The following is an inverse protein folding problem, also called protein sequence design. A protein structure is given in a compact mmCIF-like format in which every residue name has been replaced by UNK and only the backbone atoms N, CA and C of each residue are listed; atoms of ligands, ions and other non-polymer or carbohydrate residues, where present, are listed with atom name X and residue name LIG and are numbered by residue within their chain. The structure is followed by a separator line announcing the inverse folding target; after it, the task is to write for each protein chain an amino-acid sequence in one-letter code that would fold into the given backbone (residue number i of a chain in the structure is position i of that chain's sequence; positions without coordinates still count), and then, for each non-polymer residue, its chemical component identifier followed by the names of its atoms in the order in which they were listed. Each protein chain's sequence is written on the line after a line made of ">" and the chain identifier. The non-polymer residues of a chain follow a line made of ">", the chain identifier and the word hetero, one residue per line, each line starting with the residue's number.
data_IF_238983419658
#
_entry.id   IF_238983419658
#
_cell.length_a   1.000
_cell.length_b   1.000
_cell.length_c   1.000
_cell.angle_alpha   90.00
_cell.angle_beta   90.00
_cell.angle_gamma   90.00
#
_symmetry.space_group_name_H-M   'P 1'
#
loop_
_entity.id
_entity.type
_entity.pdbx_description
1 polymer ?
#
# COMPACT_ATOMS: atom_id res chain seq x y z
N UNK A 1 -12.99 -7.40 22.28
CA UNK A 1 -11.99 -6.01 21.61
C UNK A 1 -12.61 -5.52 20.49
N UNK A 2 -13.53 -4.46 21.04
CA UNK A 2 -14.29 -3.58 19.83
C UNK A 2 -13.02 -3.31 19.04
N UNK A 3 -13.47 -3.15 17.72
CA UNK A 3 -12.94 -3.05 16.47
C UNK A 3 -12.05 -0.80 16.65
N UNK A 4 -11.36 -1.20 16.94
CA UNK A 4 -10.64 0.39 16.78
C UNK A 4 -10.96 1.04 15.46
N UNK A 5 -12.16 1.47 15.60
CA UNK A 5 -12.35 2.57 14.47
C UNK A 5 -11.00 3.15 14.60
N UNK A 6 -9.53 3.60 13.74
CA UNK A 6 -9.14 4.46 13.65
C UNK A 6 -9.47 5.09 12.68
N UNK A 7 -9.45 6.54 12.71
CA UNK A 7 -9.85 7.46 12.18
C UNK A 7 -9.04 8.50 11.96
N UNK A 8 -8.23 8.07 10.74
CA UNK A 8 -7.11 8.62 10.15
C UNK A 8 -7.20 10.52 10.71
N UNK A 9 -6.51 10.73 11.91
CA UNK A 9 -6.10 12.24 11.98
C UNK A 9 -4.83 12.76 11.94
N UNK A 10 -4.09 12.89 10.99
CA UNK A 10 -2.85 13.72 10.84
C UNK A 10 -1.84 14.68 12.43
N UNK A 11 -3.06 15.77 12.63
CA UNK A 11 -3.84 16.67 13.36
C UNK A 11 -4.02 15.83 14.57
N UNK A 12 -4.46 15.06 14.88
CA UNK A 12 -4.91 14.04 15.97
C UNK A 12 -3.55 13.95 16.88
N UNK A 13 -4.53 13.53 18.63
CA UNK A 13 -3.51 13.49 19.92
C UNK A 13 -2.05 12.76 19.50
N UNK A 14 -0.56 13.66 19.21
CA UNK A 14 0.63 12.40 19.50
C UNK A 14 0.77 12.05 20.66
N UNK A 15 -0.22 11.05 21.22
CA UNK A 15 0.30 10.61 22.33
C UNK A 15 0.76 9.07 21.76
N UNK A 16 1.70 8.95 23.09
CA UNK A 16 2.30 6.79 22.58
C UNK A 16 1.61 6.01 21.90
N UNK A 17 0.26 5.82 22.81
CA UNK A 17 -0.54 4.91 22.83
C UNK A 17 -1.23 4.85 21.37
N UNK A 18 -1.18 5.91 20.88
CA UNK A 18 -2.46 6.70 19.15
C UNK A 18 -1.59 5.97 18.49
N UNK A 19 -0.22 6.76 18.28
CA UNK A 19 1.00 6.50 17.51
C UNK A 19 1.39 4.67 17.33
N UNK A 20 1.07 4.29 17.96
CA UNK A 20 1.28 2.83 18.33
C UNK A 20 0.02 2.04 18.10
N UNK A 21 -0.97 2.60 17.64
CA UNK A 21 -2.55 1.84 17.26
C UNK A 21 -2.21 1.98 15.90
N UNK A 22 -2.01 3.50 15.64
CA UNK A 22 -1.87 3.97 13.98
C UNK A 22 -0.83 2.98 13.21
N UNK A 23 0.41 2.46 14.20
CA UNK A 23 1.27 1.65 13.32
C UNK A 23 0.96 0.47 13.22
N UNK A 24 -0.39 -0.32 14.33
CA UNK A 24 -0.66 -1.39 14.19
C UNK A 24 -1.59 -1.44 13.21
N UNK A 25 -2.22 -0.28 12.92
CA UNK A 25 -3.71 -0.02 11.65
C UNK A 25 -2.88 -0.85 10.19
N UNK A 26 -1.35 -0.62 10.09
CA UNK A 26 -0.88 -0.84 8.77
C UNK A 26 -0.99 -2.74 8.56
N UNK A 27 -0.51 -3.05 9.65
CA UNK A 27 -0.46 -4.33 9.54
C UNK A 27 -1.92 -4.77 9.18
N UNK A 28 -2.69 -4.55 9.65
CA UNK A 28 -4.73 -4.78 9.45
C UNK A 28 -4.99 -4.20 8.00
N UNK A 29 -4.50 -3.27 7.56
CA UNK A 29 -4.54 -2.70 6.18
C UNK A 29 -3.93 -3.45 5.10
N UNK A 30 -2.82 -4.00 5.07
CA UNK A 30 -2.01 -4.61 4.59
C UNK A 30 -3.42 -6.23 4.87
N UNK A 31 -3.31 -6.76 5.96
CA UNK A 31 -4.37 -8.17 6.10
C UNK A 31 -5.83 -8.06 5.16
N UNK A 32 -6.28 -6.56 5.01
CA UNK A 32 -7.58 -6.31 4.03
C UNK A 32 -7.34 -5.90 2.59
N UNK A 33 -6.20 -5.95 2.25
CA UNK A 33 -5.39 -5.39 0.98
C UNK A 33 -5.29 -6.89 0.30
N UNK A 34 -4.65 -7.73 1.54
CA UNK A 34 -4.52 -9.32 0.89
C UNK A 34 -6.07 -10.05 0.82
N UNK A 35 -7.20 -9.89 1.52
CA UNK A 35 -7.92 -10.76 1.65
C UNK A 35 -8.73 -9.97 0.27
N UNK A 36 -8.75 -9.05 0.02
CA UNK A 36 -9.51 -8.48 -1.10
C UNK A 36 -8.86 -8.50 -2.66
N UNK A 37 -7.71 -9.34 -2.45
CA UNK A 37 -6.64 -9.86 -3.74
C UNK A 37 -6.77 -11.02 -4.03
N UNK A 38 -7.49 -12.30 -2.92
CA UNK A 38 -7.80 -13.41 -3.11
C UNK A 38 -8.37 -13.97 -4.45
N UNK A 39 -8.03 -15.13 -4.86
CA UNK A 39 -8.50 -15.40 -6.28
C UNK A 39 -10.12 -15.71 -6.26
N UNK A 40 -10.50 -16.10 -5.06
CA UNK A 40 -11.77 -16.37 -4.84
C UNK A 40 -12.79 -15.24 -4.60
N UNK A 41 -12.13 -14.16 -4.10
CA UNK A 41 -12.95 -12.96 -3.83
C UNK A 41 -12.53 -11.80 -4.97
N UNK A 42 -11.70 -12.04 -6.14
CA UNK A 42 -11.53 -11.04 -7.16
C UNK A 42 -12.05 -10.77 -8.09
N UNK A 43 -13.42 -11.16 -8.01
CA UNK A 43 -14.86 -10.98 -8.64
C UNK A 43 -15.16 -9.09 -7.65
N UNK A 44 -15.04 -9.44 -6.73
CA UNK A 44 -15.26 -8.06 -5.62
C UNK A 44 -14.57 -7.68 -4.76
N UNK A 45 -13.16 -7.68 -4.53
CA UNK A 45 -12.43 -6.67 -4.35
C UNK A 45 -10.81 -6.88 -5.09
N UNK A 46 -11.09 -6.82 -6.20
CA UNK A 46 -10.01 -6.45 -7.42
C UNK A 46 -10.75 -7.29 -8.54
N UNK A 47 -11.91 -6.57 -9.16
CA UNK A 47 -12.14 -6.93 -10.11
C UNK A 47 -11.22 -6.67 -11.73
N UNK A 48 -10.73 -5.14 -11.44
CA UNK A 48 -10.17 -5.25 -13.04
C UNK A 48 -8.37 -5.50 -12.92
N UNK A 49 -7.65 -5.20 -13.48
CA UNK A 49 -6.67 -4.88 -13.26
C UNK A 49 -5.78 -3.42 -13.38
N UNK A 50 -7.08 -2.54 -13.61
CA UNK A 50 -7.11 -1.00 -12.94
C UNK A 50 -7.10 -0.99 -11.43
N UNK A 51 -7.92 -1.70 -10.83
CA UNK A 51 -7.71 -1.92 -9.67
C UNK A 51 -6.42 -2.12 -8.96
N UNK A 52 -5.70 -3.21 -9.28
CA UNK A 52 -4.26 -3.51 -9.40
C UNK A 52 -3.60 -2.41 -9.49
N UNK A 53 -3.46 -2.04 -10.64
CA UNK A 53 -2.86 -0.72 -10.81
C UNK A 53 -3.16 0.30 -9.80
N UNK A 54 -4.11 0.67 -9.25
CA UNK A 54 -4.68 1.63 -8.58
C UNK A 54 -3.99 1.08 -6.99
N UNK A 55 -4.34 0.03 -6.81
CA UNK A 55 -3.58 -0.20 -5.38
C UNK A 55 -1.81 -0.39 -5.58
N UNK A 56 -1.31 -0.31 -6.45
CA UNK A 56 0.57 -1.08 -6.85
C UNK A 56 0.49 1.26 -6.40
N UNK A 57 -0.07 1.91 -7.10
CA UNK A 57 0.22 3.17 -7.06
C UNK A 57 0.15 3.72 -5.23
N UNK A 58 -1.03 3.72 -4.47
CA UNK A 58 -1.20 3.79 -3.18
C UNK A 58 -0.19 3.48 -2.39
N UNK A 59 0.28 2.06 -2.59
CA UNK A 59 1.28 1.57 -1.71
C UNK A 59 2.59 2.03 -2.12
N UNK A 60 2.70 2.58 -3.12
CA UNK A 60 3.98 2.86 -3.88
C UNK A 60 4.10 4.42 -2.56
N UNK A 61 3.16 5.43 -2.87
CA UNK A 61 2.93 6.66 -2.13
C UNK A 61 3.13 5.95 -0.58
N UNK A 62 2.52 5.16 -0.02
CA UNK A 62 2.65 4.81 1.46
C UNK A 62 4.34 4.60 1.48
N UNK A 63 4.88 3.55 0.93
CA UNK A 63 6.15 3.09 0.82
C UNK A 63 7.10 4.12 1.14
N UNK A 64 7.20 5.10 -0.01
CA UNK A 64 7.78 6.33 -0.48
C UNK A 64 7.90 7.25 1.29
N UNK A 65 6.74 7.26 1.92
CA UNK A 65 6.14 8.08 3.05
C UNK A 65 7.22 7.26 3.90
N UNK A 66 6.89 5.87 3.85
CA UNK A 66 7.80 5.26 5.01
C UNK A 66 9.12 5.34 4.85
N UNK A 67 9.36 5.84 3.96
CA UNK A 67 11.34 6.34 4.40
C UNK A 67 11.54 7.88 5.24
N UNK A 68 9.64 8.69 5.57
CA UNK A 68 10.22 9.74 6.29
C UNK A 68 10.52 9.40 7.95
N UNK A 69 9.54 8.44 7.94
CA UNK A 69 8.97 7.94 9.37
C UNK A 69 10.01 7.26 9.56
N UNK A 70 10.88 6.64 9.17
CA UNK A 70 12.37 5.83 9.73
C UNK A 70 13.47 7.03 9.82
N UNK A 71 13.75 8.19 9.16
CA UNK A 71 14.18 9.34 9.57
C UNK A 71 13.94 9.71 10.73
N UNK A 72 12.58 10.08 10.65
CA UNK A 72 12.13 10.47 11.75
C UNK A 72 12.57 9.97 12.92
N UNK A 73 12.25 8.43 13.26
CA UNK A 73 12.52 7.73 14.40
C UNK A 73 13.72 8.04 14.73
N UNK A 74 15.00 7.62 13.39
CA UNK A 74 16.41 8.01 14.13
C UNK A 74 16.86 9.34 14.57
N UNK A 75 16.18 10.13 13.77
CA UNK A 75 16.62 12.11 14.92
C UNK A 75 15.64 11.66 16.10
N UNK A 76 14.88 11.07 16.28
CA UNK A 76 13.86 10.95 17.23
C UNK A 76 14.80 9.84 18.62
N UNK A 77 15.51 9.41 18.10
CA UNK A 77 16.48 8.04 19.13
C UNK A 77 17.49 8.78 19.44
N UNK A 78 18.09 9.31 18.79
CA UNK A 78 19.63 10.38 18.47
C UNK A 78 19.16 11.52 19.80
N UNK A 79 17.85 12.00 19.43
CA UNK A 79 17.59 13.43 20.81
C UNK A 79 17.24 12.52 22.06
N UNK A 80 16.85 11.23 22.09
CA UNK A 80 16.22 10.80 23.52
C UNK A 80 18.12 10.10 24.25
N UNK A 81 18.87 9.86 23.41
CA UNK A 81 20.39 9.20 23.49
C UNK A 81 21.08 10.66 24.17
N UNK A 82 20.99 11.47 23.56
CA UNK A 82 21.54 13.04 23.60
C UNK A 82 20.92 13.34 25.23
N UNK A 83 19.42 13.17 25.47
CA UNK A 83 18.86 13.96 26.57
C UNK A 83 18.53 13.13 27.52
N UNK A 84 18.24 11.90 27.51
CA UNK A 84 18.17 10.80 28.56
C UNK A 84 19.10 9.77 28.71
N UNK A 85 19.15 8.92 29.86
CA UNK A 85 19.96 8.31 30.07
C UNK A 85 19.26 6.71 29.61
N UNK A 86 19.63 6.11 28.71
CA UNK A 86 18.95 4.96 28.36
C UNK A 86 19.80 3.68 28.37
N UNK A 87 18.85 2.73 29.03
CA UNK A 87 19.82 1.83 29.81
C UNK A 87 19.12 0.21 28.58
N UNK A 88 20.22 -0.45 28.46
CA UNK A 88 20.02 -2.07 27.66
C UNK A 88 19.27 -3.30 28.89
N UNK A 89 18.25 -3.61 28.14
CA UNK A 89 17.62 -5.13 28.96
C UNK A 89 17.92 -5.98 28.53
N UNK A 90 18.49 -6.10 26.98
CA UNK A 90 19.04 -7.66 26.51
C UNK A 90 19.47 -6.75 25.27
N UNK A 91 20.49 -7.74 24.70
CA UNK A 91 20.84 -7.85 23.22
C UNK A 91 22.27 -7.72 23.68
N UNK A 92 22.89 -7.69 22.42
CA UNK A 92 24.82 -7.71 22.60
C UNK A 92 25.01 -7.15 23.20
N UNK A 93 25.21 -5.66 23.43
CA UNK A 93 25.78 -4.38 24.51
C UNK A 93 24.99 -4.71 25.28
N UNK A 94 24.83 -5.34 26.18
CA UNK A 94 24.34 -5.16 27.46
C UNK A 94 24.79 -4.41 28.63
N UNK A 95 25.85 -3.93 28.36
CA UNK A 95 26.29 -2.41 29.16
C UNK A 95 27.27 -1.68 28.47
N UNK A 96 26.96 -1.41 27.00
CA UNK A 96 26.94 -0.21 26.35
C UNK A 96 25.83 0.32 25.47
N UNK A 97 24.96 1.27 25.89
CA UNK A 97 23.89 2.42 25.82
C UNK A 97 24.23 2.74 24.11
N UNK A 98 25.56 3.01 24.05
CA UNK A 98 25.74 3.74 23.19
C UNK A 98 26.20 3.50 22.12
N UNK A 99 26.82 1.79 22.01
CA UNK A 99 26.73 0.88 20.95
C UNK A 99 25.42 0.19 20.58
N UNK A 100 24.64 -0.10 21.54
CA UNK A 100 22.80 -0.15 21.38
C UNK A 100 22.45 0.29 20.38
N UNK A 101 22.35 2.22 21.09
CA UNK A 101 21.95 3.39 20.16
C UNK A 101 22.69 3.23 18.49
N UNK A 102 23.94 3.43 18.70
CA UNK A 102 24.57 3.17 17.22
C UNK A 102 24.03 1.86 16.30
N UNK A 103 23.56 1.09 16.89
CA UNK A 103 23.56 0.06 15.81
C UNK A 103 21.87 -0.13 15.70
N UNK A 104 20.58 0.60 16.74
CA UNK A 104 19.17 0.69 16.13
C UNK A 104 19.48 1.84 15.22
N UNK A 105 20.23 2.81 14.92
CA UNK A 105 20.47 3.63 14.18
C UNK A 105 20.60 2.73 12.69
N UNK A 106 22.00 3.14 12.69
CA UNK A 106 22.42 1.96 11.53
C UNK A 106 21.40 0.64 11.03
N UNK A 107 20.09 0.05 12.13
CA UNK A 107 19.17 -0.51 11.34
C UNK A 107 18.09 0.23 10.76
N UNK A 108 17.83 1.36 11.57
CA UNK A 108 16.95 2.54 11.09
C UNK A 108 17.15 3.32 9.74
N UNK A 109 18.76 3.27 9.15
CA UNK A 109 19.11 3.49 7.82
C UNK A 109 18.90 2.11 7.20
N UNK A 110 19.05 1.40 7.68
CA UNK A 110 18.92 0.53 6.70
C UNK A 110 17.08 -0.33 6.28
N UNK A 111 16.43 0.20 7.15
CA UNK A 111 15.32 0.47 6.79
C UNK A 111 14.53 1.37 5.93
N UNK A 112 15.05 2.77 5.90
CA UNK A 112 14.80 3.92 5.25
C UNK A 112 15.44 3.28 4.04
N UNK A 113 16.54 2.77 3.69
CA UNK A 113 16.46 2.20 2.28
C UNK A 113 15.92 1.04 1.85
N UNK A 114 15.19 -0.31 2.51
CA UNK A 114 14.60 -1.16 2.03
C UNK A 114 13.44 0.05 1.58
N UNK A 115 13.18 0.63 2.15
CA UNK A 115 11.79 1.25 1.56
C UNK A 115 11.88 2.35 0.47
N UNK A 116 12.64 2.69 0.12
CA UNK A 116 13.00 3.05 -1.01
C UNK A 116 13.30 2.38 -2.08
N UNK A 117 13.81 1.35 -2.07
CA UNK A 117 13.84 -0.07 -3.06
C UNK A 117 12.87 -0.58 -3.23
N UNK A 118 11.65 -0.43 -2.08
CA UNK A 118 10.28 -1.34 -2.27
C UNK A 118 9.42 -0.28 -3.29
N UNK A 119 9.09 1.20 -2.62
CA UNK A 119 8.88 1.88 -3.57
C UNK A 119 9.07 2.23 -5.01
N UNK A 120 10.46 1.62 -5.21
CA UNK A 120 10.90 1.64 -6.50
C UNK A 120 10.18 0.46 -7.52
N UNK A 121 10.58 -0.76 -7.08
CA UNK A 121 9.59 -1.66 -7.47
C UNK A 121 8.23 -1.91 -7.33
N UNK A 122 7.44 -0.99 -6.45
CA UNK A 122 6.12 -0.69 -6.81
C UNK A 122 5.75 0.11 -8.06
N UNK A 123 6.83 0.79 -8.15
CA UNK A 123 6.31 2.13 -9.26
C UNK A 123 6.08 0.77 -11.04
N UNK A 124 8.09 0.45 -10.80
CA UNK A 124 7.91 -0.68 -11.69
C UNK A 124 6.75 -1.73 -11.95
N UNK A 125 6.03 -2.06 -11.16
CA UNK A 125 4.83 -3.01 -10.60
C UNK A 125 3.59 -2.20 -11.37
N UNK A 126 3.13 -1.12 -11.11
CA UNK A 126 2.33 -0.07 -11.34
C UNK A 126 2.29 0.09 -13.19
N UNK A 127 3.69 0.61 -13.61
CA UNK A 127 4.11 0.81 -14.91
C UNK A 127 3.79 -0.81 -15.67
N UNK A 128 3.89 -1.87 -15.28
CA UNK A 128 4.22 -2.82 -15.87
C UNK A 128 2.35 -3.63 -15.44
N UNK A 129 1.60 -3.20 -15.00
CA UNK A 129 0.21 -3.19 -14.68
C UNK A 129 -0.77 -1.89 -16.00
N UNK A 130 -0.06 -0.76 -15.98
CA UNK A 130 -0.42 -0.18 -17.05
C UNK A 130 -1.41 -0.19 -18.43
N UNK A 131 -0.30 -1.35 -19.08
CA UNK A 131 -1.18 -1.60 -20.53
C UNK A 131 -1.86 -2.86 -20.44
N UNK A 132 -2.79 -3.52 -19.13
CA UNK A 132 -3.56 -4.33 -19.13
C UNK A 132 -4.89 -4.09 -18.31
N UNK A 133 -6.22 -4.87 -19.80
CA UNK A 133 -7.30 -4.68 -19.71
C UNK A 133 -8.04 -5.65 -19.61
N UNK A 134 -9.21 -5.90 -19.41
CA UNK A 134 -10.30 -6.95 -19.59
C UNK A 134 -10.94 -7.27 -20.57
N UNK A 135 -10.88 -7.88 -21.38
CA UNK A 135 -11.71 -8.16 -22.46
C UNK A 135 -12.95 -8.60 -22.27
N UNK A 136 -13.83 -7.67 -22.46
CA UNK A 136 -15.54 -8.12 -22.44
C UNK A 136 -16.07 -8.97 -23.58
N UNK A 137 -16.07 -10.32 -23.35
CA UNK A 137 -17.32 -11.06 -24.08
C UNK A 137 -17.71 -10.20 -25.30
N UNK A 138 -18.24 -10.27 -26.21
CA UNK A 138 -19.15 -9.15 -27.23
C UNK A 138 -20.45 -10.25 -26.96
N UNK A 139 -21.15 -9.41 -26.19
CA UNK A 139 -22.93 -9.62 -26.55
C UNK A 139 -23.31 -10.65 -27.26
N UNK A 140 -23.94 -11.71 -27.56
CA UNK A 140 -24.25 -12.15 -28.13
C UNK A 140 -25.62 -12.08 -29.33
N UNK A 141 -26.06 -10.53 -28.47
CA UNK A 141 -27.39 -9.73 -28.88
C UNK A 141 -26.58 -8.26 -29.88
N UNK A 142 -25.02 -7.84 -29.69
CA UNK A 142 -24.73 -7.15 -30.49
C UNK A 142 -24.17 -7.58 -31.93
N UNK A 143 -24.93 -8.35 -32.36
CA UNK A 143 -24.32 -9.09 -33.55
C UNK A 143 -25.14 -8.15 -34.67
N UNK A 144 -24.14 -7.70 -35.76
CA UNK A 144 -24.88 -6.25 -36.71
C UNK A 144 -25.87 -6.78 -37.10
N UNK A 145 -27.34 -6.45 -36.63
CA UNK A 145 -28.70 -6.92 -37.36
C UNK A 145 -28.45 -6.82 -38.71
N UNK A 146 -28.61 -8.26 -38.82
CA UNK A 146 -28.73 -8.56 -40.80
C UNK A 146 -29.73 -7.79 -41.26
N UNK A 147 -28.77 -6.74 -42.11
CA UNK A 147 -29.68 -6.24 -43.17
C UNK A 147 -31.06 -6.64 -43.67
N UNK A 148 -32.56 -6.05 -43.22
CA UNK A 148 -33.53 -6.39 -43.95
C UNK A 148 -33.32 -5.85 -44.87
N UNK A 149 -32.88 -6.78 -46.05
CA UNK A 149 -33.26 -6.86 -47.47
C UNK A 149 -34.92 -6.91 -47.76
N UNK A 150 -35.22 -5.95 -47.14
CA UNK A 150 -36.85 -5.86 -48.04
C UNK A 150 -37.26 -4.86 -49.31
N UNK A 151 -36.01 -4.71 -50.36
CA UNK A 151 -36.03 -4.36 -52.02
C UNK A 151 -37.61 -4.77 -52.28
N UNK A 152 -38.40 -3.88 -51.61
CA UNK A 152 -40.13 -4.06 -52.39
C UNK A 152 -39.76 -3.28 -53.21
N UNK A 153 -39.02 -3.45 -54.48
CA UNK A 153 -39.85 -3.18 -55.57
C UNK A 153 -41.04 -3.70 -56.11
N UNK A 154 -41.86 -2.11 -56.15
CA UNK A 154 -43.37 -2.55 -57.07
C UNK A 154 -43.06 -0.80 -57.99
N UNK A 155 -42.67 -1.73 -59.39
CA UNK A 155 -43.23 -0.70 -60.34
C UNK A 155 -44.90 -0.73 -60.87
N UNK A 156 -45.08 0.60 -61.10
CA UNK A 156 -45.66 0.93 -62.35
C UNK A 156 -46.42 -0.02 -62.90
N UNK A 157 -48.04 0.57 -62.51
CA UNK A 157 -49.07 -0.06 -63.78
C UNK A 157 -50.46 1.03 -63.62
#
# INVERSE_FOLDING_TARGET
>A
MDPITLEPNPAGGHCGDYTLAVAGAIAEAVRVLNYATLPHNAAAGAPYPSTLYDIASRLRTAAAGTDQLFRQMEDRLTVIAATREITVSHGPFPTDPAAAVARAVEALQWCNRAASMFAAALADAHNALSPLGVRIPADPDDAPGTADDSDSGEGWA
#
